data_IF_569213572608
#
_entry.id   IF_569213572608
#
_cell.length_a   1.000
_cell.length_b   1.000
_cell.length_c   1.000
_cell.angle_alpha   90.00
_cell.angle_beta   90.00
_cell.angle_gamma   90.00
#
_symmetry.space_group_name_H-M   'P 1'
#
loop_
_entity.id
_entity.type
_entity.pdbx_description
1 polymer ?
#
# COMPACT_ATOMS: atom_id res chain seq x y z
N UNK A 1 -22.10 -0.86 -27.62
CA UNK A 1 -22.20 -0.48 -26.40
C UNK A 1 -21.68 0.52 -26.10
N UNK A 2 -22.24 1.44 -25.71
CA UNK A 2 -21.57 3.30 -25.06
C UNK A 2 -20.80 2.62 -24.08
N UNK A 3 -19.41 2.38 -23.87
CA UNK A 3 -18.52 2.12 -22.91
C UNK A 3 -18.70 3.87 -21.94
N UNK A 4 -19.64 4.32 -21.54
CA UNK A 4 -19.91 5.30 -21.48
C UNK A 4 -19.28 5.70 -19.40
N UNK A 5 -18.36 6.09 -19.57
CA UNK A 5 -17.87 6.65 -17.99
C UNK A 5 -18.52 7.45 -17.19
N UNK A 6 -18.02 7.19 -15.78
CA UNK A 6 -18.95 7.99 -14.84
C UNK A 6 -19.54 6.74 -13.62
N UNK A 7 -18.68 7.00 -12.20
CA UNK A 7 -19.48 6.85 -11.30
C UNK A 7 -20.26 6.17 -11.16
N UNK A 8 -21.45 7.75 -11.06
CA UNK A 8 -22.73 7.20 -11.04
C UNK A 8 -23.51 6.66 -12.06
N UNK A 9 -23.21 6.25 -13.18
CA UNK A 9 -23.43 5.41 -14.34
C UNK A 9 -23.21 4.11 -14.21
N UNK A 10 -21.87 3.53 -13.64
CA UNK A 10 -21.40 2.67 -13.42
C UNK A 10 -21.54 2.40 -11.72
N UNK A 11 -22.46 2.45 -11.31
CA UNK A 11 -22.33 2.04 -9.59
C UNK A 11 -22.41 0.81 -9.10
N UNK A 12 -22.93 -0.06 -10.10
CA UNK A 12 -23.20 -1.22 -9.80
C UNK A 12 -21.74 -1.80 -9.74
N UNK A 13 -21.08 -1.71 -10.80
CA UNK A 13 -20.06 -2.37 -10.72
C UNK A 13 -19.23 -2.02 -9.88
N UNK A 14 -18.85 -0.24 -9.87
CA UNK A 14 -17.97 0.21 -9.02
C UNK A 14 -18.37 -0.02 -7.40
N UNK A 15 -19.56 -0.46 -7.15
CA UNK A 15 -19.23 -1.13 -5.76
C UNK A 15 -19.23 -2.14 -5.42
N UNK A 16 -19.39 -3.44 -6.60
CA UNK A 16 -18.79 -4.10 -6.75
C UNK A 16 -17.04 -4.81 -6.56
N UNK A 17 -16.64 -3.93 -7.21
CA UNK A 17 -15.27 -3.28 -6.83
C UNK A 17 -14.55 -3.03 -5.88
N UNK A 18 -15.08 -2.00 -4.95
CA UNK A 18 -14.90 -1.71 -3.38
C UNK A 18 -15.02 -2.91 -2.48
N UNK A 19 -16.11 -3.64 -2.85
CA UNK A 19 -16.46 -4.85 -2.10
C UNK A 19 -15.10 -5.91 -2.18
N UNK A 20 -14.54 -5.73 -3.57
CA UNK A 20 -13.63 -6.64 -3.89
C UNK A 20 -12.08 -6.47 -3.37
N UNK A 21 -12.43 -4.97 -3.41
CA UNK A 21 -11.15 -4.32 -2.57
C UNK A 21 -10.88 -4.31 -1.15
N UNK A 22 -11.79 -4.63 -0.67
CA UNK A 22 -12.26 -4.35 0.81
C UNK A 22 -11.75 -6.40 1.12
N UNK A 23 -12.07 -6.90 0.30
CA UNK A 23 -12.42 -8.61 0.71
C UNK A 23 -10.46 -8.57 0.34
N UNK A 24 -10.03 -8.21 -0.72
CA UNK A 24 -8.45 -7.99 -0.62
C UNK A 24 -7.84 -7.57 0.90
N UNK A 25 -8.36 -6.09 1.46
CA UNK A 25 -7.55 -5.99 2.50
C UNK A 25 -8.07 -6.50 3.82
N UNK A 26 -9.21 -6.86 3.86
CA UNK A 26 -9.41 -8.31 4.74
C UNK A 26 -8.25 -9.49 5.17
N UNK A 27 -7.78 -10.05 3.76
CA UNK A 27 -7.12 -11.15 3.89
C UNK A 27 -5.73 -10.60 4.65
N UNK A 28 -5.46 -9.66 4.31
CA UNK A 28 -4.07 -8.89 4.95
C UNK A 28 -4.13 -8.53 6.35
N UNK A 29 -5.06 -8.20 6.53
CA UNK A 29 -5.40 -8.05 7.92
C UNK A 29 -5.77 -9.16 9.25
N UNK A 30 -6.18 -10.34 8.30
CA UNK A 30 -6.36 -11.42 8.83
C UNK A 30 -5.06 -12.28 9.28
N UNK A 31 -3.86 -11.66 8.26
CA UNK A 31 -3.09 -12.10 9.06
C UNK A 31 -2.05 -11.09 10.16
N UNK A 32 -2.09 -9.83 10.20
CA UNK A 32 -1.18 -8.70 10.60
C UNK A 32 -0.66 -8.72 11.91
N UNK A 33 -2.16 -9.60 12.75
CA UNK A 33 -1.84 -9.55 14.29
C UNK A 33 -1.70 -11.27 14.70
N UNK A 34 -1.98 -12.17 14.35
CA UNK A 34 -2.21 -13.49 14.73
C UNK A 34 -0.89 -14.14 13.74
N UNK A 35 -0.12 -13.93 12.90
CA UNK A 35 0.77 -14.89 12.10
C UNK A 35 2.15 -14.83 12.89
N UNK A 36 2.46 -13.53 13.45
CA UNK A 36 3.87 -13.68 14.07
C UNK A 36 4.08 -14.41 15.67
N UNK A 37 2.16 -13.85 15.92
CA UNK A 37 2.17 -14.36 17.24
C UNK A 37 2.40 -15.94 17.51
N UNK A 38 1.89 -16.65 16.24
CA UNK A 38 1.45 -18.04 16.17
C UNK A 38 3.06 -18.75 15.48
N UNK A 39 3.68 -17.36 14.82
CA UNK A 39 5.09 -18.08 14.40
C UNK A 39 5.93 -18.07 15.97
N UNK A 40 5.97 -17.21 17.20
CA UNK A 40 6.21 -17.37 18.14
C UNK A 40 5.78 -18.35 19.02
N UNK A 41 4.64 -18.27 18.94
CA UNK A 41 4.11 -19.22 20.67
C UNK A 41 3.72 -20.43 19.92
N UNK A 42 3.35 -21.09 18.97
CA UNK A 42 3.15 -22.34 18.98
C UNK A 42 4.52 -22.90 17.52
N UNK A 43 4.82 -21.93 16.80
CA UNK A 43 5.61 -22.78 15.96
C UNK A 43 7.44 -22.74 16.04
N UNK A 44 7.52 -21.91 17.56
CA UNK A 44 8.72 -21.90 18.34
C UNK A 44 9.55 -21.07 17.87
N UNK A 45 9.47 -19.79 16.97
CA UNK A 45 10.18 -19.22 15.78
C UNK A 45 10.80 -17.81 16.77
N UNK A 46 12.14 -18.26 17.47
CA UNK A 46 12.25 -17.04 17.82
C UNK A 46 13.23 -16.05 18.14
N UNK A 47 13.42 -15.84 16.45
CA UNK A 47 13.73 -14.95 15.81
C UNK A 47 13.23 -14.02 14.98
N UNK A 48 13.29 -12.72 15.34
CA UNK A 48 12.36 -11.82 14.69
C UNK A 48 12.59 -11.49 13.04
N UNK A 49 13.91 -12.44 12.78
CA UNK A 49 13.89 -11.92 11.49
C UNK A 49 13.57 -13.19 10.50
N UNK A 50 13.46 -14.27 11.39
CA UNK A 50 12.87 -15.12 10.65
C UNK A 50 11.35 -15.35 10.58
N UNK A 51 11.15 -14.85 11.92
CA UNK A 51 9.59 -14.19 11.79
C UNK A 51 8.75 -13.28 10.79
N UNK A 52 10.15 -12.49 10.54
CA UNK A 52 9.81 -11.40 9.27
C UNK A 52 10.04 -11.69 7.81
N UNK A 53 10.13 -13.05 7.72
CA UNK A 53 10.34 -13.74 6.29
C UNK A 53 9.10 -13.65 5.69
N UNK A 54 8.12 -14.03 6.28
CA UNK A 54 7.07 -13.97 5.64
C UNK A 54 6.45 -12.38 4.62
N UNK A 55 6.64 -11.38 5.83
CA UNK A 55 6.25 -10.08 5.31
C UNK A 55 7.07 -9.93 3.70
N UNK A 56 8.78 -10.27 4.38
CA UNK A 56 9.70 -9.99 3.43
C UNK A 56 9.30 -10.59 1.88
N UNK A 57 9.07 -12.01 1.92
CA UNK A 57 8.91 -12.78 0.66
C UNK A 57 7.12 -12.38 0.21
N UNK A 58 6.51 -11.84 0.87
CA UNK A 58 4.80 -10.75 0.60
C UNK A 58 5.49 -9.72 -0.67
N UNK A 59 6.20 -9.03 0.54
CA UNK A 59 6.62 -7.74 -0.06
C UNK A 59 7.36 -7.58 -1.59
N UNK A 60 8.59 -8.39 -1.54
CA UNK A 60 9.27 -8.79 -2.84
C UNK A 60 8.28 -8.89 -4.23
N UNK A 61 7.55 -9.99 -3.81
CA UNK A 61 6.64 -10.58 -4.99
C UNK A 61 5.54 -9.96 -5.04
N UNK A 62 5.04 -9.28 -4.08
CA UNK A 62 4.10 -8.36 -4.95
C UNK A 62 4.45 -6.98 -5.47
N UNK A 63 5.91 -6.59 -4.93
CA UNK A 63 6.55 -4.80 -5.85
C UNK A 63 6.43 -5.81 -7.59
N UNK A 64 6.75 -7.39 -7.61
CA UNK A 64 7.66 -7.53 -9.22
C UNK A 64 6.04 -7.88 -9.51
N UNK A 65 4.61 -8.20 -8.79
CA UNK A 65 3.50 -8.18 -9.25
C UNK A 65 3.27 -6.82 -10.20
N UNK A 66 3.18 -6.12 -9.30
CA UNK A 66 2.71 -4.76 -9.51
C UNK A 66 3.12 -4.27 -10.80
N UNK A 67 4.32 -4.41 -11.28
CA UNK A 67 5.49 -4.36 -12.65
C UNK A 67 4.65 -4.79 -13.81
N UNK A 68 4.57 -6.42 -13.65
CA UNK A 68 3.44 -6.80 -14.62
C UNK A 68 1.84 -6.91 -14.59
N UNK A 69 1.43 -6.79 -13.34
CA UNK A 69 0.35 -7.29 -13.43
C UNK A 69 -0.35 -5.92 -14.56
N UNK A 70 0.07 -4.76 -14.50
CA UNK A 70 -0.63 -3.80 -15.67
C UNK A 70 -0.53 -4.32 -16.77
N UNK A 71 0.68 -4.72 -17.47
CA UNK A 71 1.04 -5.30 -18.59
C UNK A 71 -0.36 -6.55 -19.03
N UNK A 72 -0.27 -7.77 -17.82
CA UNK A 72 -0.92 -8.85 -18.36
C UNK A 72 -2.64 -8.12 -18.19
N UNK A 73 -2.70 -7.19 -17.52
CA UNK A 73 -4.42 -6.55 -17.35
C UNK A 73 -4.82 -6.06 -19.11
N UNK A 74 -3.70 -5.70 -19.94
CA UNK A 74 -3.93 -4.96 -21.20
C UNK A 74 -3.93 -5.97 -22.15
N UNK A 75 -3.66 -7.14 -22.04
CA UNK A 75 -3.29 -8.21 -23.02
C UNK A 75 -4.33 -9.00 -22.49
N UNK A 76 -4.97 -9.78 -21.03
CA UNK A 76 -5.88 -10.33 -21.07
C UNK A 76 -7.41 -9.67 -20.07
N UNK A 77 -7.36 -8.56 -19.94
CA UNK A 77 -8.17 -7.96 -19.62
C UNK A 77 -8.01 -7.92 -17.88
N UNK A 78 -9.04 -6.91 -17.24
CA UNK A 78 -8.85 -6.66 -15.62
C UNK A 78 -9.80 -8.20 -15.20
N UNK A 79 -10.37 -8.28 -15.27
CA UNK A 79 -11.76 -9.46 -14.69
C UNK A 79 -10.17 -10.75 -14.61
N UNK A 80 -9.89 -11.20 -15.73
CA UNK A 80 -9.38 -12.42 -15.64
C UNK A 80 -8.36 -12.31 -14.95
N UNK A 81 -7.40 -11.46 -14.70
CA UNK A 81 -6.26 -11.05 -13.49
C UNK A 81 -6.34 -11.11 -12.69
N UNK A 82 -7.63 -9.94 -11.88
CA UNK A 82 -8.45 -10.39 -10.83
C UNK A 82 -9.13 -11.73 -10.35
N UNK A 83 -9.31 -12.54 -11.03
CA UNK A 83 -9.92 -13.70 -10.47
C UNK A 83 -8.78 -15.08 -11.04
N UNK A 84 -7.64 -14.73 -11.50
CA UNK A 84 -6.26 -15.26 -11.08
C UNK A 84 -5.88 -14.84 -9.97
N UNK A 85 -5.78 -13.88 -9.28
CA UNK A 85 -5.02 -13.28 -7.63
C UNK A 85 -5.74 -13.91 -7.00
N UNK A 86 -7.36 -13.89 -7.01
CA UNK A 86 -8.11 -15.15 -6.39
C UNK A 86 -8.02 -16.38 -6.19
N UNK A 87 -7.92 -17.06 -7.40
CA UNK A 87 -7.35 -18.65 -7.77
C UNK A 87 -5.80 -18.67 -6.69
N UNK A 88 -4.90 -17.98 -6.91
CA UNK A 88 -3.71 -18.45 -6.14
C UNK A 88 -4.21 -18.15 -5.04
N UNK A 89 -4.77 -17.39 -4.32
CA UNK A 89 -5.28 -17.01 -2.68
C UNK A 89 -6.35 -18.35 -1.97
N UNK A 90 -6.46 -19.64 -2.63
CA UNK A 90 -7.27 -20.32 -2.31
C UNK A 90 -6.66 -20.99 -1.60
N UNK A 91 -5.17 -21.70 -1.69
CA UNK A 91 -4.27 -22.60 -1.01
C UNK A 91 -4.11 -21.43 0.52
N UNK A 92 -4.05 -20.41 0.44
CA UNK A 92 -3.43 -19.76 1.16
C UNK A 92 -4.04 -20.37 3.08
N UNK A 93 -5.09 -20.20 3.27
CA UNK A 93 -6.04 -20.61 4.67
C UNK A 93 -5.76 -21.90 4.86
N UNK A 94 -5.98 -23.06 3.75
CA UNK A 94 -5.21 -24.62 4.32
C UNK A 94 -3.64 -24.56 4.70
N UNK A 95 -3.15 -23.76 4.13
CA UNK A 95 -1.51 -24.02 4.16
C UNK A 95 -1.40 -23.20 5.64
N UNK A 96 -1.65 -22.50 5.89
CA UNK A 96 -1.36 -22.02 8.01
C UNK A 96 -2.30 -22.52 8.52
N UNK A 97 -3.36 -23.07 8.47
CA UNK A 97 -4.00 -23.82 8.99
C UNK A 97 -3.18 -25.29 9.31
N UNK A 98 -2.63 -25.92 8.36
CA UNK A 98 -1.58 -26.96 8.35
C UNK A 98 -0.05 -27.19 8.47
N UNK A 99 0.54 -25.87 8.44
CA UNK A 99 1.39 -25.05 8.32
C UNK A 99 2.32 -26.04 9.49
N UNK A 100 3.42 -27.10 9.13
CA UNK A 100 3.98 -27.66 10.26
C UNK A 100 5.18 -26.96 10.76
N UNK A 101 5.73 -26.03 9.94
CA UNK A 101 7.04 -25.22 10.26
C UNK A 101 6.52 -23.61 9.56
N UNK A 102 7.56 -22.74 9.85
CA UNK A 102 7.59 -21.24 9.32
C UNK A 102 7.85 -21.23 8.07
N UNK A 103 8.07 -22.12 7.83
CA UNK A 103 9.09 -22.14 6.32
C UNK A 103 6.98 -22.13 5.25
N UNK A 104 6.40 -23.11 5.73
CA UNK A 104 5.19 -22.87 4.94
C UNK A 104 4.22 -22.09 4.98
N UNK A 105 4.35 -20.80 6.62
CA UNK A 105 3.82 -19.75 6.25
C UNK A 105 4.19 -19.07 5.53
N UNK A 106 6.03 -18.88 5.17
CA UNK A 106 6.47 -18.37 4.46
C UNK A 106 5.72 -18.31 2.64
N UNK A 107 5.55 -19.59 2.92
CA UNK A 107 5.22 -20.19 1.34
C UNK A 107 3.50 -19.51 0.98
N UNK A 108 2.74 -19.65 2.37
CA UNK A 108 1.20 -19.10 2.13
C UNK A 108 1.41 -17.09 1.97
N UNK A 109 2.48 -16.18 2.27
CA UNK A 109 2.67 -14.76 2.26
C UNK A 109 3.49 -14.72 0.55
N UNK A 110 4.21 -15.75 0.31
CA UNK A 110 4.15 -16.01 -1.10
C UNK A 110 3.35 -15.86 -2.25
N UNK A 111 1.94 -16.85 -1.93
CA UNK A 111 0.59 -16.85 -2.74
C UNK A 111 0.07 -15.22 -2.20
N UNK A 112 0.05 -14.85 -0.60
CA UNK A 112 -0.43 -13.44 -0.82
C UNK A 112 -0.06 -12.44 -1.34
N UNK A 113 1.18 -12.78 -1.53
CA UNK A 113 1.83 -11.61 -2.46
C UNK A 113 1.56 -11.76 -3.75
N UNK A 114 1.28 -12.69 -4.59
CA UNK A 114 0.55 -12.96 -5.20
C UNK A 114 -0.93 -12.40 -5.83
N UNK A 115 -1.39 -13.13 -4.81
CA UNK A 115 -2.77 -12.58 -4.72
C UNK A 115 -3.45 -10.67 -4.70
N UNK A 116 -2.25 -10.60 -3.88
CA UNK A 116 -2.50 -8.82 -3.24
C UNK A 116 -1.87 -8.17 -4.58
N UNK A 117 -0.56 -8.76 -5.61
CA UNK A 117 0.00 -7.73 -6.52
C UNK A 117 -0.89 -7.67 -7.79
N UNK A 118 -1.79 -9.04 -7.96
CA UNK A 118 -3.27 -8.98 -9.14
C UNK A 118 -3.94 -7.96 -8.50
N UNK A 119 -4.92 -8.76 -7.60
CA UNK A 119 -6.43 -8.12 -7.14
C UNK A 119 -5.88 -6.97 -6.72
N UNK A 120 -5.28 -6.35 -6.16
CA UNK A 120 -5.79 -5.27 -5.44
C UNK A 120 -5.05 -4.34 -7.46
N UNK A 121 -4.29 -4.40 -7.49
CA UNK A 121 -3.87 -3.67 -8.68
C UNK A 121 -5.20 -3.39 -9.59
N UNK A 122 -5.77 -5.20 -9.68
CA UNK A 122 -6.79 -4.69 -11.01
C UNK A 122 -8.25 -4.33 -10.09
N UNK A 123 -8.41 -3.96 -8.88
CA UNK A 123 -9.37 -3.43 -8.12
C UNK A 123 -9.29 -1.51 -8.42
N UNK A 124 -7.68 -1.53 -8.29
CA UNK A 124 -7.80 0.16 -8.37
C UNK A 124 -7.89 0.82 -10.19
N UNK A 125 -7.29 -0.22 -11.12
CA UNK A 125 -7.17 -0.25 -12.75
C UNK A 125 -8.59 -0.22 -12.85
N UNK A 126 -10.12 -1.04 -12.34
CA UNK A 126 -11.07 -1.39 -12.97
C UNK A 126 -12.05 0.15 -12.09
N UNK A 127 -11.81 0.91 -10.80
CA UNK A 127 -12.79 1.69 -10.73
C UNK A 127 -12.29 2.94 -11.58
N UNK A 128 -10.88 2.59 -11.93
CA UNK A 128 -10.39 4.39 -12.85
C UNK A 128 -11.23 4.41 -13.78
N UNK A 129 -10.93 2.85 -14.78
CA UNK A 129 -11.86 2.45 -16.06
C UNK A 129 -13.05 3.15 -16.08
N UNK A 130 -13.93 2.82 -14.73
CA UNK A 130 -15.15 3.02 -14.56
C UNK A 130 -15.62 4.61 -14.38
N UNK A 131 -14.53 5.01 -13.92
CA UNK A 131 -14.80 6.56 -13.12
C UNK A 131 -14.49 8.07 -14.51
N UNK A 132 -13.74 7.38 -14.97
CA UNK A 132 -13.44 8.35 -16.22
C UNK A 132 -12.08 9.27 -15.73
N UNK A 133 -11.81 9.97 -16.82
CA UNK A 133 -10.51 11.25 -16.23
C UNK A 133 -10.96 11.82 -14.82
N UNK A 134 -12.47 12.22 -15.20
CA UNK A 134 -12.99 13.61 -14.14
C UNK A 134 -12.90 13.05 -12.67
N UNK A 135 -12.96 12.01 -12.47
CA UNK A 135 -13.25 11.39 -11.08
C UNK A 135 -12.28 10.05 -10.77
N UNK A 136 -11.31 10.32 -11.42
CA UNK A 136 -10.43 9.40 -11.03
C UNK A 136 -9.68 9.28 -9.65
N UNK A 137 -9.25 10.41 -9.47
CA UNK A 137 -8.48 11.20 -7.57
C UNK A 137 -9.24 10.37 -6.85
N UNK A 138 -10.71 10.91 -6.68
CA UNK A 138 -11.78 10.43 -6.07
C UNK A 138 -12.21 8.55 -5.77
N UNK A 139 -11.79 7.85 -7.19
CA UNK A 139 -12.40 6.61 -7.49
C UNK A 139 -10.74 6.05 -6.31
N UNK A 140 -10.02 5.81 -6.99
CA UNK A 140 -8.44 5.42 -6.33
C UNK A 140 -8.99 5.74 -4.50
N UNK A 141 -8.87 7.08 -4.05
CA UNK A 141 -9.10 7.37 -2.64
C UNK A 141 -10.07 6.47 -2.56
N UNK A 142 -11.05 6.44 -2.98
CA UNK A 142 -12.28 5.29 -2.46
C UNK A 142 -11.88 3.71 -2.41
N UNK A 143 -10.89 3.40 -3.47
CA UNK A 143 -10.22 2.31 -3.27
C UNK A 143 -9.45 1.66 -1.92
N UNK A 144 -8.31 2.93 -2.19
CA UNK A 144 -7.70 2.79 -0.68
C UNK A 144 -8.25 3.20 0.77
N UNK A 145 -9.17 3.48 0.81
CA UNK A 145 -10.18 3.60 2.20
C UNK A 145 -10.66 2.46 2.38
N UNK A 146 -11.56 2.08 1.71
CA UNK A 146 -12.30 0.45 1.26
C UNK A 146 -11.12 -0.99 1.38
N UNK A 147 -10.05 -0.70 1.01
CA UNK A 147 -8.93 -1.48 1.20
C UNK A 147 -8.25 -1.64 2.25
N UNK A 148 -7.70 -0.51 2.76
CA UNK A 148 -7.36 -0.76 4.08
C UNK A 148 -8.41 -0.44 5.73
N UNK A 149 -9.84 0.01 4.67
CA UNK A 149 -10.81 -0.69 5.71
C UNK A 149 -10.62 -2.38 5.99
N UNK A 150 -10.79 -2.70 4.98
CA UNK A 150 -10.89 -4.34 5.27
C UNK A 150 -9.58 -5.18 5.72
N UNK A 151 -8.47 -3.95 5.88
CA UNK A 151 -7.22 -4.67 6.75
C UNK A 151 -7.68 -4.43 8.55
N UNK A 152 -8.05 -3.25 8.28
CA UNK A 152 -8.31 -2.91 9.97
C UNK A 152 -9.48 -4.10 10.46
N UNK A 153 -10.55 -3.71 9.90
CA UNK A 153 -11.40 -5.05 10.11
C UNK A 153 -11.28 -6.41 10.18
N UNK A 154 -10.50 -7.01 9.25
CA UNK A 154 -9.38 -7.82 9.31
C UNK A 154 -8.64 -8.53 10.46
N UNK A 155 -7.97 -7.77 10.96
CA UNK A 155 -7.15 -7.60 11.93
C UNK A 155 -7.62 -7.53 13.47
N UNK A 156 -8.66 -6.75 13.28
CA UNK A 156 -9.67 -6.62 14.74
C UNK A 156 -10.36 -8.08 14.89
N UNK A 157 -11.21 -8.60 13.87
CA UNK A 157 -11.93 -9.45 13.58
C UNK A 157 -11.38 -10.77 14.22
N UNK A 158 -9.68 -11.36 13.45
CA UNK A 158 -9.25 -12.30 13.46
C UNK A 158 -8.25 -11.93 14.94
N UNK A 159 -8.37 -11.10 15.29
CA UNK A 159 -7.51 -10.76 16.75
C UNK A 159 -8.92 -11.17 18.08
N UNK A 160 -9.64 -11.06 17.81
CA UNK A 160 -10.84 -11.53 18.71
C UNK A 160 -11.37 -12.93 18.71
N UNK A 161 -11.25 -13.23 17.36
CA UNK A 161 -11.24 -15.20 17.46
C UNK A 161 -10.09 -15.77 17.89
N UNK A 162 -9.09 -15.01 17.60
CA UNK A 162 -7.60 -15.92 18.02
C UNK A 162 -7.54 -15.50 19.76
N UNK A 163 -8.08 -14.67 20.26
CA UNK A 163 -8.26 -14.55 21.84
C UNK A 163 -8.86 -15.24 22.56
N UNK A 164 -9.80 -15.74 21.56
CA UNK A 164 -11.63 -16.82 22.10
C UNK A 164 -11.02 -18.21 21.87
N UNK A 165 -10.48 -18.15 20.89
CA UNK A 165 -10.40 -19.61 20.17
C UNK A 165 -9.07 -20.31 19.44
N UNK A 166 -7.91 -19.32 19.79
CA UNK A 166 -6.68 -19.80 19.56
C UNK A 166 -5.96 -19.27 18.42
N UNK A 167 -4.68 -19.33 17.97
CA UNK A 167 -4.16 -18.71 17.51
C UNK A 167 -4.53 -19.31 15.86
N UNK A 168 -4.88 -20.63 15.77
CA UNK A 168 -5.36 -21.58 14.81
C UNK A 168 -6.22 -22.59 15.20
N UNK A 169 -7.07 -23.17 14.52
CA UNK A 169 -7.49 -23.19 12.73
C UNK A 169 -8.38 -21.95 12.53
N UNK A 170 -9.15 -21.28 13.77
CA UNK A 170 -9.96 -20.73 13.47
C UNK A 170 -9.84 -18.74 13.20
N UNK A 171 -9.20 -18.38 13.01
CA UNK A 171 -8.67 -17.32 12.59
C UNK A 171 -8.51 -17.38 10.70
N UNK A 172 -8.09 -18.11 10.39
CA UNK A 172 -8.00 -18.92 9.17
C UNK A 172 -8.85 -19.46 8.14
N UNK A 173 -10.43 -19.82 9.28
CA UNK A 173 -11.43 -20.32 8.71
C UNK A 173 -12.17 -18.69 8.36
N UNK A 174 -12.18 -17.90 9.01
CA UNK A 174 -12.29 -16.74 8.46
C UNK A 174 -11.48 -15.83 7.06
N UNK A 175 -10.30 -16.52 6.81
CA UNK A 175 -9.45 -16.07 6.01
C UNK A 175 -10.30 -16.81 4.66
N UNK A 176 -10.33 -18.20 4.98
CA UNK A 176 -10.80 -19.21 3.80
C UNK A 176 -12.65 -18.11 3.14
N UNK A 177 -13.15 -18.31 4.30
CA UNK A 177 -14.16 -17.93 3.69
C UNK A 177 -14.62 -16.17 3.42
N UNK A 178 -13.43 -15.71 3.81
CA UNK A 178 -13.16 -14.31 2.77
C UNK A 178 -12.47 -14.56 1.36
N UNK A 179 -11.41 -15.15 0.98
CA UNK A 179 -11.13 -15.52 -0.28
C UNK A 179 -12.03 -16.47 -0.86
N UNK A 180 -13.08 -17.70 -0.49
CA UNK A 180 -14.18 -18.09 -1.47
C UNK A 180 -14.98 -16.83 -1.83
N UNK A 181 -15.31 -15.65 -1.27
CA UNK A 181 -16.29 -14.54 -1.09
C UNK A 181 -15.85 -13.51 -2.14
N UNK A 182 -14.89 -13.55 -1.89
CA UNK A 182 -13.70 -12.58 -2.84
C UNK A 182 -13.54 -13.11 -4.59
N UNK A 183 -13.05 -14.46 -4.50
CA UNK A 183 -13.49 -15.02 -5.68
C UNK A 183 -15.01 -15.19 -6.62
N UNK A 184 -15.95 -15.59 -5.68
CA UNK A 184 -17.32 -16.13 -6.15
C UNK A 184 -17.78 -14.63 -6.63
N UNK A 185 -17.62 -13.42 -5.96
CA UNK A 185 -18.11 -12.30 -6.33
C UNK A 185 -17.36 -11.75 -7.53
N UNK A 186 -15.57 -12.23 -7.65
CA UNK A 186 -14.78 -11.62 -9.08
C UNK A 186 -15.56 -12.30 -9.96
N UNK A 187 -15.72 -13.80 -9.99
CA UNK A 187 -16.17 -14.43 -11.09
C UNK A 187 -17.82 -14.14 -11.09
N UNK A 188 -18.72 -14.33 -10.41
CA UNK A 188 -20.03 -14.15 -10.90
C UNK A 188 -20.66 -12.71 -10.88
N UNK A 189 -20.14 -11.64 -10.72
CA UNK A 189 -20.64 -10.60 -10.49
C UNK A 189 -19.46 -9.07 -11.36
N UNK A 190 -18.65 -9.37 -11.25
CA UNK A 190 -17.36 -8.35 -12.18
C UNK A 190 -17.65 -8.49 -13.07
N UNK A 191 -17.98 -7.22 -13.53
CA UNK A 191 -17.74 -7.40 -15.37
C UNK A 191 -16.38 -6.91 -15.52
N UNK A 192 -16.00 -7.66 -16.69
CA UNK A 192 -14.88 -6.81 -17.98
C UNK A 192 -14.44 -4.98 -18.05
N UNK A 193 -13.82 -4.78 -17.51
CA UNK A 193 -13.38 -2.99 -17.44
C UNK A 193 -12.38 -2.35 -18.72
N UNK A 194 -11.88 -3.61 -19.34
CA UNK A 194 -10.82 -2.93 -20.30
C UNK A 194 -11.31 -1.97 -21.83
N UNK A 195 -12.16 -2.64 -21.79
CA UNK A 195 -13.24 -1.73 -23.40
C UNK A 195 -13.32 -0.35 -22.80
N UNK A 196 -13.72 0.12 -21.43
CA UNK A 196 -13.99 1.24 -21.42
C UNK A 196 -12.51 2.22 -21.27
N UNK A 197 -11.46 1.90 -20.69
CA UNK A 197 -9.81 1.84 -21.04
C UNK A 197 -9.56 2.34 -22.53
N UNK A 198 -10.04 1.35 -23.19
CA UNK A 198 -9.68 1.02 -24.72
C UNK A 198 -10.52 2.64 -25.40
N UNK A 199 -11.72 2.52 -25.11
CA UNK A 199 -12.94 4.03 -25.47
C UNK A 199 -11.77 5.17 -25.26
N UNK A 200 -11.33 5.51 -24.20
CA UNK A 200 -11.02 6.37 -23.26
C UNK A 200 -9.78 6.62 -24.35
N UNK A 201 -8.91 6.10 -24.32
CA UNK A 201 -7.52 6.01 -25.18
C UNK A 201 -7.78 6.38 -26.68
N UNK A 202 -8.41 5.53 -27.37
CA UNK A 202 -8.90 6.16 -28.41
C UNK A 202 -9.56 7.69 -28.86
N UNK A 203 -9.75 8.64 -27.89
CA UNK A 203 -10.42 9.73 -27.70
C UNK A 203 -9.20 10.66 -27.57
N UNK A 204 -8.15 10.03 -26.91
CA UNK A 204 -7.07 10.95 -26.39
C UNK A 204 -5.85 10.67 -27.70
N UNK A 205 -5.69 11.41 -28.10
CA UNK A 205 -4.69 12.09 -29.24
C UNK A 205 -3.57 12.29 -28.63
N UNK A 206 -2.54 11.14 -28.49
CA UNK A 206 -1.43 10.59 -28.29
C UNK A 206 0.03 11.33 -28.96
N UNK A 207 0.31 12.46 -28.50
CA UNK A 207 1.62 13.36 -29.13
C UNK A 207 2.70 11.79 -29.43
N UNK A 208 3.08 10.99 -30.37
CA UNK A 208 4.00 10.17 -30.68
C UNK A 208 5.42 10.50 -30.64
N UNK A 209 5.68 12.06 -30.16
CA UNK A 209 7.12 11.88 -30.03
C UNK A 209 7.74 12.16 -28.60
N UNK A 210 7.14 11.23 -27.79
CA UNK A 210 7.25 11.54 -26.16
C UNK A 210 7.42 9.82 -25.91
N UNK A 211 7.70 9.17 -26.45
CA UNK A 211 7.33 7.82 -25.84
C UNK A 211 9.15 7.11 -25.41
N UNK A 212 9.00 7.20 -24.00
CA UNK A 212 10.55 6.63 -23.28
C UNK A 212 10.44 5.18 -23.35
N UNK A 213 11.81 4.37 -24.05
CA UNK A 213 11.82 3.16 -23.48
C UNK A 213 11.50 2.80 -22.11
N UNK A 214 11.09 1.48 -21.73
CA UNK A 214 10.90 1.10 -20.18
C UNK A 214 11.98 0.85 -19.46
N UNK A 215 13.56 1.06 -19.63
CA UNK A 215 14.70 1.36 -19.43
C UNK A 215 15.17 2.67 -18.82
N UNK A 216 14.46 3.43 -20.15
CA UNK A 216 14.83 5.27 -19.57
C UNK A 216 13.75 5.56 -18.23
N UNK A 217 12.40 5.11 -18.20
CA UNK A 217 11.71 5.35 -17.68
C UNK A 217 12.30 4.51 -16.03
N UNK A 218 12.14 3.31 -16.16
CA UNK A 218 12.87 2.86 -14.67
C UNK A 218 14.37 3.63 -14.30
N UNK A 219 15.00 4.32 -14.86
CA UNK A 219 16.23 4.46 -14.43
C UNK A 219 15.61 6.14 -13.64
N UNK A 220 14.81 7.01 -14.42
CA UNK A 220 14.50 8.05 -14.34
C UNK A 220 13.36 7.79 -12.98
N UNK A 221 12.91 7.47 -12.97
CA UNK A 221 11.87 7.01 -12.07
C UNK A 221 12.68 6.50 -9.92
N UNK A 222 13.98 6.17 -10.64
CA UNK A 222 14.86 5.26 -9.43
C UNK A 222 15.38 6.28 -9.06
N UNK A 223 16.63 6.89 -10.17
CA UNK A 223 18.06 7.92 -9.99
C UNK A 223 17.86 8.79 -11.03
N UNK A 224 17.26 9.09 -11.87
CA UNK A 224 17.30 10.48 -13.13
C UNK A 224 16.86 11.67 -12.73
N UNK A 225 15.49 11.74 -11.75
CA UNK A 225 15.53 12.53 -11.74
C UNK A 225 15.00 12.46 -9.64
N UNK A 226 15.22 14.11 -9.35
CA UNK A 226 15.38 14.08 -7.89
C UNK A 226 14.10 13.64 -7.34
N UNK A 227 12.97 14.30 -7.44
CA UNK A 227 11.70 14.62 -7.53
C UNK A 227 11.04 13.41 -7.57
N UNK A 228 11.13 12.21 -8.34
CA UNK A 228 10.44 10.96 -9.01
C UNK A 228 11.68 9.86 -7.29
N UNK A 229 12.82 10.45 -7.63
CA UNK A 229 13.90 9.16 -6.37
C UNK A 229 13.35 9.76 -5.12
N UNK A 230 13.10 11.19 -4.79
CA UNK A 230 12.43 11.34 -3.30
C UNK A 230 11.11 10.80 -3.10
N UNK A 231 9.89 10.50 -4.04
CA UNK A 231 8.72 9.84 -4.19
C UNK A 231 8.78 8.31 -3.55
N UNK A 232 10.00 7.69 -4.80
CA UNK A 232 10.19 5.94 -4.63
C UNK A 232 10.97 6.03 -3.66
N UNK A 233 11.53 6.31 -2.80
CA UNK A 233 12.49 6.18 -1.57
C UNK A 233 11.43 6.56 -0.29
N UNK A 234 10.49 7.62 -0.28
CA UNK A 234 9.57 7.87 0.30
C UNK A 234 8.33 6.78 0.59
N UNK A 235 8.13 6.46 -0.46
CA UNK A 235 7.09 5.23 -0.53
C UNK A 235 7.43 3.92 -0.10
N UNK A 236 8.92 3.73 -0.62
CA UNK A 236 9.67 2.61 0.29
C UNK A 236 9.96 2.30 2.03
N UNK A 237 10.13 3.83 2.29
CA UNK A 237 10.50 3.65 3.94
C UNK A 237 8.87 4.12 4.39
N UNK A 238 7.69 4.48 3.96
CA UNK A 238 6.20 4.12 3.96
C UNK A 238 6.17 3.08 4.56
N UNK A 239 6.62 1.87 3.80
CA UNK A 239 6.42 0.54 3.68
C UNK A 239 7.15 -0.15 4.89
N UNK A 240 8.20 0.36 5.57
CA UNK A 240 8.78 -0.09 6.64
C UNK A 240 8.09 -0.17 8.11
N UNK A 241 7.14 1.58 8.04
CA UNK A 241 5.89 1.59 9.36
C UNK A 241 5.22 0.25 8.78
N UNK A 242 4.74 0.23 7.84
CA UNK A 242 3.91 -0.55 7.29
C UNK A 242 4.29 -2.57 8.06
N UNK A 243 5.65 -2.55 7.36
CA UNK A 243 6.11 -4.03 7.71
C UNK A 243 5.96 -3.91 9.23
N UNK A 244 6.95 -3.21 9.79
CA UNK A 244 6.63 -2.83 11.77
C UNK A 244 5.52 -3.11 12.54
N UNK A 245 4.13 -2.76 11.91
CA UNK A 245 3.10 -2.80 12.29
C UNK A 245 2.48 -4.57 11.79
N UNK A 246 3.24 -5.04 10.99
CA UNK A 246 2.68 -6.51 10.99
C UNK A 246 3.88 -7.10 11.23
N UNK A 247 5.21 -7.31 11.81
CA UNK A 247 5.93 -7.52 12.19
C UNK A 247 5.86 -7.60 13.91
N UNK A 248 6.65 -6.37 14.31
CA UNK A 248 6.75 -5.68 15.34
C UNK A 248 5.50 -5.83 16.46
N UNK A 249 4.78 -5.06 16.02
CA UNK A 249 3.76 -4.79 16.84
C UNK A 249 2.94 -6.09 17.37
N UNK A 250 2.80 -6.89 17.00
CA UNK A 250 2.07 -8.00 17.64
C UNK A 250 3.06 -9.01 18.94
N UNK A 251 4.37 -8.80 18.19
CA UNK A 251 5.46 -9.30 19.15
C UNK A 251 5.58 -8.31 20.40
N UNK A 252 5.61 -7.26 19.89
CA UNK A 252 6.38 -6.13 20.79
C UNK A 252 4.75 -6.04 22.21
N UNK A 253 3.68 -5.95 21.59
CA UNK A 253 2.67 -5.44 22.53
C UNK A 253 1.69 -6.85 23.20
N UNK A 254 2.28 -8.02 22.82
CA UNK A 254 1.70 -9.25 23.64
C UNK A 254 2.51 -9.65 24.46
N UNK A 255 4.23 -9.33 24.26
CA UNK A 255 5.23 -8.72 25.15
C UNK A 255 5.10 -8.36 26.07
N UNK A 256 4.44 -7.10 26.17
CA UNK A 256 3.99 -6.04 27.43
C UNK A 256 2.83 -6.76 27.74
N UNK A 257 1.92 -7.74 27.73
CA UNK A 257 0.86 -8.09 28.38
C UNK A 257 -0.27 -7.58 27.76
N UNK A 258 -0.60 -7.56 26.43
CA UNK A 258 -1.43 -7.23 25.60
C UNK A 258 -2.22 -8.59 25.12
N UNK A 259 -3.53 -8.42 25.05
CA UNK A 259 -3.90 -10.19 24.53
C UNK A 259 -3.97 -9.64 23.06
N UNK A 260 -3.88 -10.79 21.99
CA UNK A 260 -4.08 -10.30 20.59
C UNK A 260 -5.54 -9.61 20.24
N UNK A 261 -7.01 -9.99 20.80
CA UNK A 261 -7.80 -8.71 20.37
C UNK A 261 -7.51 -7.24 20.74
N UNK A 262 -6.81 -6.79 21.37
CA UNK A 262 -5.99 -5.94 22.17
C UNK A 262 -5.55 -5.05 21.17
N UNK A 263 -4.08 -6.22 20.68
CA UNK A 263 -3.31 -5.95 19.30
C UNK A 263 -4.03 -5.93 18.65
N UNK A 264 -5.09 -6.10 17.33
CA UNK A 264 -6.05 -6.21 17.01
C UNK A 264 -6.92 -4.83 16.58
N UNK A 265 -7.00 -4.48 17.79
CA UNK A 265 -7.85 -3.34 18.12
C UNK A 265 -6.71 -2.33 17.57
N UNK A 266 -5.41 -2.27 18.31
CA UNK A 266 -4.31 -1.05 17.90
C UNK A 266 -4.07 -1.01 16.82
N UNK A 267 -3.38 -2.28 15.92
CA UNK A 267 -3.76 -2.29 14.35
C UNK A 267 -4.86 -1.92 13.71
N UNK A 268 -5.88 -2.08 14.09
CA UNK A 268 -6.88 -1.90 13.36
C UNK A 268 -7.44 -0.18 13.30
N UNK A 269 -6.95 0.65 14.58
CA UNK A 269 -7.26 1.67 15.06
C UNK A 269 -6.01 2.64 13.39
N UNK A 270 -4.94 1.82 13.32
CA UNK A 270 -3.70 2.23 12.71
C UNK A 270 -4.03 2.40 10.98
N UNK A 271 -4.95 0.97 10.61
CA UNK A 271 -5.74 1.11 9.33
C UNK A 271 -6.75 1.74 8.77
N UNK A 272 -7.68 1.76 10.20
CA UNK A 272 -8.86 2.88 10.12
C UNK A 272 -8.51 4.04 10.32
N UNK A 273 -7.24 4.48 10.20
CA UNK A 273 -7.59 6.25 10.84
C UNK A 273 -6.68 6.28 9.25
N UNK A 274 -5.94 5.39 8.82
CA UNK A 274 -5.42 5.75 7.61
C UNK A 274 -6.33 5.64 6.69
N UNK A 275 -7.12 4.45 6.47
CA UNK A 275 -8.22 4.26 5.45
C UNK A 275 -9.19 5.58 5.36
N UNK A 276 -9.47 5.70 6.68
CA UNK A 276 -10.83 6.63 6.54
C UNK A 276 -10.53 8.52 6.00
N UNK A 277 -8.76 8.60 6.19
CA UNK A 277 -8.18 10.30 6.36
C UNK A 277 -7.80 10.17 4.94
N UNK A 278 -7.40 9.29 4.37
CA UNK A 278 -7.27 9.51 2.60
C UNK A 278 -7.83 10.26 1.92
N UNK A 279 -9.51 9.43 2.43
CA UNK A 279 -11.04 10.62 1.47
C UNK A 279 -10.70 11.88 1.65
N UNK A 280 -9.78 12.48 2.68
CA UNK A 280 -9.73 14.15 2.76
C UNK A 280 -8.08 14.57 2.07
N UNK A 281 -7.55 13.44 2.60
CA UNK A 281 -5.99 14.23 2.14
C UNK A 281 -5.36 14.30 1.11
N UNK A 282 -6.25 13.62 -0.15
CA UNK A 282 -5.95 14.19 -1.47
C UNK A 282 -6.35 15.80 -1.75
N UNK A 283 -7.46 15.81 -1.54
CA UNK A 283 -8.24 17.48 -1.26
C UNK A 283 -7.45 18.63 -0.38
N UNK A 284 -7.21 17.67 0.67
CA UNK A 284 -5.43 18.90 1.22
C UNK A 284 -4.41 19.37 0.58
N UNK A 285 -4.14 18.51 -0.40
CA UNK A 285 -2.94 18.56 -1.28
C UNK A 285 -3.25 19.13 -2.49
N UNK A 286 -4.56 18.78 -2.96
CA UNK A 286 -5.15 20.04 -4.27
C UNK A 286 -4.92 21.61 -3.56
N UNK A 287 -4.69 22.45 -1.95
CA UNK A 287 -5.23 23.19 -1.90
C UNK A 287 -3.85 23.79 -1.32
N UNK A 288 -3.02 22.90 -0.79
CA UNK A 288 -1.70 23.41 -0.23
C UNK A 288 -0.78 22.85 -0.87
N UNK A 289 -0.98 21.63 -2.42
CA UNK A 289 0.56 21.98 -2.59
C UNK A 289 0.57 19.98 -2.34
N UNK A 290 1.18 19.68 -3.19
CA UNK A 290 1.48 18.16 -3.08
C UNK A 290 2.92 17.97 -2.01
N UNK A 291 3.69 18.35 -1.88
CA UNK A 291 4.97 18.69 -1.15
C UNK A 291 4.66 18.54 0.20
N UNK A 292 3.86 19.53 0.95
CA UNK A 292 3.50 19.71 2.38
C UNK A 292 3.37 19.05 2.65
N UNK A 293 2.17 17.83 2.23
CA UNK A 293 1.64 16.97 3.26
C UNK A 293 2.17 15.61 3.09
N UNK A 294 3.19 15.42 2.23
CA UNK A 294 4.13 14.22 2.17
C UNK A 294 5.16 14.35 3.02
N UNK A 295 5.83 15.56 2.96
CA UNK A 295 6.84 15.95 4.37
C UNK A 295 5.96 15.68 5.60
N UNK A 296 5.23 16.38 5.89
CA UNK A 296 4.65 16.28 7.13
C UNK A 296 3.55 14.83 7.55
N UNK A 297 3.65 14.37 6.55
CA UNK A 297 3.48 12.90 6.51
C UNK A 297 4.34 11.82 6.72
N UNK A 298 5.44 12.20 6.67
CA UNK A 298 7.14 10.90 6.92
C UNK A 298 7.27 11.75 8.71
N UNK A 299 7.03 13.02 8.85
CA UNK A 299 7.47 13.14 10.33
C UNK A 299 6.39 13.01 11.18
N UNK A 300 5.25 12.74 11.04
CA UNK A 300 3.74 12.71 11.44
C UNK A 300 4.05 11.37 11.99
N UNK A 301 4.24 9.94 10.64
CA UNK A 301 4.23 8.37 11.08
C UNK A 301 5.39 8.53 11.62
N UNK A 302 6.84 8.99 11.06
CA UNK A 302 7.37 8.82 12.11
C UNK A 302 7.42 8.86 13.76
N UNK A 303 6.82 10.26 14.03
CA UNK A 303 6.39 10.39 15.40
C UNK A 303 5.68 9.42 16.11
N UNK A 304 4.59 8.72 15.54
CA UNK A 304 3.47 7.68 15.84
C UNK A 304 4.19 6.63 16.61
N UNK A 305 5.16 6.53 15.56
CA UNK A 305 6.18 5.09 15.35
C UNK A 305 6.59 4.99 16.50
N UNK A 306 7.44 6.53 16.93
CA UNK A 306 8.34 7.02 17.86
C UNK A 306 7.53 6.52 19.47
N UNK A 307 6.48 7.00 19.59
CA UNK A 307 5.48 7.29 20.43
C UNK A 307 5.18 5.81 20.56
N UNK A 308 5.00 5.04 20.35
CA UNK A 308 4.91 3.87 20.48
C UNK A 308 5.78 3.25 21.35
N UNK A 309 7.68 3.14 21.39
CA UNK A 309 8.51 3.18 22.05
C UNK A 309 8.76 3.55 23.29
N UNK A 310 7.72 5.02 23.31
CA UNK A 310 7.76 5.47 24.34
C UNK A 310 7.24 5.60 25.80
N UNK A 311 6.14 4.75 25.07
CA UNK A 311 4.84 5.32 26.10
C UNK A 311 4.38 3.81 26.75
N UNK A 312 3.83 3.63 27.28
CA UNK A 312 3.18 2.68 27.95
C UNK A 312 1.60 2.45 28.09
N UNK A 313 1.44 0.97 27.86
CA UNK A 313 -0.25 0.76 27.96
C UNK A 313 -1.39 1.07 26.82
N UNK A 314 -2.08 0.26 26.63
CA UNK A 314 -2.98 -0.05 25.59
C UNK A 314 -3.51 1.04 25.34
N UNK A 315 -3.84 2.18 25.97
CA UNK A 315 -4.64 3.43 25.14
C UNK A 315 -3.43 4.24 24.61
N UNK A 316 -2.32 4.00 25.26
CA UNK A 316 -1.38 5.04 24.84
C UNK A 316 -1.12 4.45 23.39
N UNK A 317 -0.47 3.34 23.19
CA UNK A 317 -0.24 2.77 21.84
C UNK A 317 -1.26 2.89 20.93
N UNK A 318 -2.34 2.67 21.53
CA UNK A 318 -3.99 2.95 20.71
C UNK A 318 -3.96 4.27 19.63
N UNK A 319 -3.50 5.08 20.77
CA UNK A 319 -3.47 6.68 20.58
C UNK A 319 -1.92 6.90 19.72
N UNK A 320 -0.73 6.38 19.74
CA UNK A 320 0.02 6.39 18.98
C UNK A 320 0.18 5.61 17.76
N UNK A 321 -0.73 4.86 17.27
CA UNK A 321 -0.81 3.85 15.91
C UNK A 321 -1.81 4.76 14.95
N UNK A 322 -2.88 5.52 16.02
CA UNK A 322 -3.84 6.95 15.34
C UNK A 322 -2.81 7.75 14.36
N UNK A 323 -1.83 8.03 15.87
CA UNK A 323 -1.12 8.97 14.86
C UNK A 323 -0.37 8.90 13.57
N UNK A 324 0.30 7.45 14.21
CA UNK A 324 0.72 6.40 12.75
C UNK A 324 0.06 6.52 11.84
N UNK A 325 -1.39 6.65 11.80
CA UNK A 325 -1.91 6.42 10.91
C UNK A 325 -2.84 7.69 9.74
N UNK A 326 -2.54 8.79 10.90
CA UNK A 326 -2.50 10.30 10.04
C UNK A 326 -1.32 10.55 9.53
N UNK A 327 -0.23 10.16 9.73
CA UNK A 327 0.78 10.34 8.87
C UNK A 327 0.88 9.38 7.48
N UNK A 328 0.46 8.06 7.56
CA UNK A 328 0.94 7.21 6.33
C UNK A 328 -0.19 7.68 5.68
N UNK A 329 -2.03 8.62 6.00
CA UNK A 329 -2.92 9.15 5.69
C UNK A 329 -2.57 9.94 4.16
N UNK A 330 -1.80 10.95 5.29
CA UNK A 330 -0.93 12.01 4.20
C UNK A 330 0.05 11.56 3.19
N UNK A 331 0.76 10.40 3.07
CA UNK A 331 1.88 10.25 2.34
C UNK A 331 1.24 9.24 0.86
N UNK A 332 0.40 8.05 1.19
CA UNK A 332 0.01 7.61 0.02
C UNK A 332 -0.84 7.98 -1.15
N UNK A 333 -1.98 8.44 -1.26
CA UNK A 333 -2.38 9.33 -2.06
C UNK A 333 -1.62 10.66 -2.72
N UNK A 334 -0.67 11.22 -2.20
CA UNK A 334 -0.21 12.42 -2.60
C UNK A 334 1.20 12.08 -2.99
N UNK A 335 2.06 10.76 -2.79
CA UNK A 335 3.41 10.38 -3.05
C UNK A 335 2.47 9.96 -4.90
N UNK A 336 2.05 9.16 -5.00
CA UNK A 336 1.16 8.70 -6.55
C UNK A 336 0.49 9.88 -7.40
N UNK A 337 0.48 10.89 -6.70
CA UNK A 337 0.11 12.59 -7.39
C UNK A 337 1.30 13.02 -7.81
N UNK A 338 2.44 13.24 -7.04
CA UNK A 338 3.65 13.62 -7.35
C UNK A 338 4.44 13.18 -8.38
N UNK A 339 4.05 11.47 -8.66
CA UNK A 339 4.58 10.70 -9.63
C UNK A 339 3.80 10.65 -10.74
N UNK A 340 2.69 11.32 -10.83
CA UNK A 340 2.04 11.33 -11.57
C UNK A 340 1.89 12.59 -12.61
N UNK A 341 2.44 13.93 -11.33
CA UNK A 341 2.22 15.37 -12.22
C UNK A 341 3.76 15.48 -12.79
N UNK A 342 4.81 14.59 -12.31
CA UNK A 342 6.24 14.80 -12.73
C UNK A 342 6.26 14.48 -14.06
N UNK A 343 5.28 12.66 -14.02
CA UNK A 343 5.65 11.51 -15.15
C UNK A 343 5.03 12.33 -16.44
N UNK A 344 5.56 12.70 -17.73
CA UNK A 344 5.24 12.61 -18.85
C UNK A 344 4.00 11.90 -19.12
N UNK A 345 2.84 12.61 -19.92
CA UNK A 345 1.60 11.19 -20.14
C UNK A 345 2.09 9.95 -20.64
N UNK A 346 2.80 10.09 -21.55
CA UNK A 346 3.39 9.21 -22.60
C UNK A 346 4.24 7.89 -21.94
N UNK A 347 4.50 8.21 -20.56
CA UNK A 347 5.29 7.17 -19.42
C UNK A 347 4.90 7.18 -18.33
N UNK A 348 3.67 7.70 -18.54
CA UNK A 348 3.08 8.08 -16.90
C UNK A 348 2.78 6.86 -15.91
N UNK A 349 1.89 5.87 -16.42
CA UNK A 349 1.15 4.90 -16.31
C UNK A 349 2.60 3.54 -15.41
N UNK A 350 3.88 3.54 -16.65
CA UNK A 350 5.17 3.11 -16.36
C UNK A 350 5.98 3.35 -15.40
N UNK A 351 5.81 4.70 -15.13
CA UNK A 351 6.34 5.72 -14.28
C UNK A 351 5.53 4.87 -12.81
N UNK A 352 4.40 5.09 -12.55
CA UNK A 352 3.72 4.47 -11.24
C UNK A 352 4.09 3.06 -11.15
N UNK A 353 3.81 2.65 -12.32
CA UNK A 353 4.40 0.91 -11.81
C UNK A 353 5.67 0.59 -11.60
N UNK A 354 6.86 1.51 -11.70
CA UNK A 354 8.08 1.69 -10.86
C UNK A 354 7.85 1.91 -10.10
N UNK A 355 7.19 3.25 -9.26
CA UNK A 355 7.20 3.63 -8.29
C UNK A 355 6.16 2.59 -6.93
N UNK A 356 4.81 1.95 -7.65
CA UNK A 356 4.19 1.18 -6.88
C UNK A 356 6.06 -0.11 -6.47
N UNK A 357 6.40 -0.35 -7.40
CA UNK A 357 7.21 -1.39 -7.39
C UNK A 357 8.22 -1.10 -5.87
N UNK A 358 9.17 0.26 -6.12
CA UNK A 358 9.90 0.79 -5.06
C UNK A 358 9.54 0.95 -3.37
N UNK A 359 8.09 1.16 -3.88
CA UNK A 359 7.01 1.12 -2.50
C UNK A 359 7.11 0.01 -2.10
N UNK A 360 6.10 -0.74 -2.91
CA UNK A 360 6.52 -2.49 -2.01
C UNK A 360 7.42 -3.27 -2.11
N UNK A 361 8.23 -3.20 -2.53
CA UNK A 361 9.88 -3.84 -1.86
C UNK A 361 10.27 -3.02 -0.86
N UNK A 362 9.83 -1.98 -0.08
CA UNK A 362 9.91 -1.58 1.33
C UNK A 362 9.56 -2.39 2.29
N UNK A 363 8.49 -2.98 1.89
CA UNK A 363 8.11 -4.50 2.62
C UNK A 363 9.31 -5.27 3.32
N UNK A 364 9.86 -5.71 2.09
CA UNK A 364 10.78 -6.59 1.91
C UNK A 364 11.91 -6.16 2.98
N UNK A 365 12.67 -4.57 2.51
CA UNK A 365 13.77 -4.09 2.98
C UNK A 365 13.32 -3.56 4.57
N UNK A 366 12.30 -3.45 4.83
CA UNK A 366 11.82 -2.85 6.49
C UNK A 366 11.50 -4.13 7.25
N UNK A 367 11.27 -5.54 7.02
CA UNK A 367 10.89 -7.20 7.29
C UNK A 367 12.40 -6.99 7.61
N UNK A 368 13.71 -6.77 6.83
CA UNK A 368 14.78 -7.07 6.84
C UNK A 368 15.44 -6.01 7.62
N UNK A 369 15.23 -4.88 8.02
CA UNK A 369 15.72 -4.11 8.98
C UNK A 369 15.26 -3.82 10.67
N UNK A 370 14.35 -4.41 9.90
CA UNK A 370 13.22 -4.89 11.50
C UNK A 370 13.71 -5.92 12.06
N UNK A 371 13.99 -6.71 11.75
CA UNK A 371 14.14 -8.10 11.88
C UNK A 371 15.60 -8.16 12.23
N UNK A 372 16.98 -8.05 11.69
CA UNK A 372 18.10 -8.12 11.65
C UNK A 372 18.22 -7.00 13.33
N UNK A 373 17.20 -5.85 13.42
CA UNK A 373 17.65 -4.85 14.42
C UNK A 373 17.15 -5.54 15.67
N UNK A 374 15.86 -5.93 15.63
CA UNK A 374 15.27 -6.58 16.84
C UNK A 374 16.07 -7.99 17.58
N UNK A 375 16.69 -8.64 16.37
CA UNK A 375 17.73 -10.11 16.67
C UNK A 375 18.84 -9.35 17.58
N UNK A 376 19.11 -8.58 17.27
CA UNK A 376 20.73 -8.14 17.42
C UNK A 376 20.82 -7.28 18.65
N UNK A 377 19.47 -6.42 18.77
CA UNK A 377 19.56 -5.36 19.73
C UNK A 377 18.00 -5.71 20.63
N UNK A 378 16.98 -5.53 19.99
CA UNK A 378 15.79 -5.81 20.69
C UNK A 378 14.49 -4.95 19.87
N UNK A 379 13.26 -6.08 20.46
CA UNK A 379 12.18 -5.18 19.49
C UNK A 379 11.87 -3.90 19.65
N UNK A 380 12.00 -3.36 20.51
CA UNK A 380 11.78 -1.81 20.96
C UNK A 380 12.39 -1.09 20.16
N UNK A 381 13.87 -1.75 19.75
CA UNK A 381 14.82 -0.89 19.15
C UNK A 381 14.26 -1.13 17.75
N UNK A 382 13.77 -1.77 17.19
CA UNK A 382 13.03 -1.73 15.52
C UNK A 382 12.31 -0.45 15.57
N UNK A 383 11.58 0.20 16.48
CA UNK A 383 10.72 1.33 15.89
C UNK A 383 11.64 2.52 16.26
N UNK A 384 12.50 2.55 17.44
CA UNK A 384 13.35 3.41 16.86
C UNK A 384 14.07 3.67 15.81
N UNK A 385 14.50 2.94 14.90
CA UNK A 385 15.34 2.47 14.14
C UNK A 385 14.41 2.68 12.74
N UNK A 386 12.99 2.20 12.76
CA UNK A 386 11.91 2.89 11.73
C UNK A 386 11.75 4.43 12.02
N UNK A 387 11.31 4.90 13.31
CA UNK A 387 11.27 6.60 13.17
C UNK A 387 12.26 6.82 12.55
N UNK A 388 13.52 6.49 12.95
CA UNK A 388 14.81 7.31 12.31
C UNK A 388 15.19 7.36 10.81
N UNK A 389 14.48 6.11 10.20
CA UNK A 389 14.29 6.35 8.90
C UNK A 389 13.26 6.94 8.30
N UNK A 390 12.23 7.04 8.92
CA UNK A 390 11.09 8.48 8.52
C UNK A 390 11.51 9.43 9.03
N UNK A 391 12.05 9.75 9.50
CA UNK A 391 12.61 10.94 9.51
C UNK A 391 13.36 11.92 8.74
N UNK A 392 14.99 10.67 8.31
CA UNK A 392 16.01 10.69 7.40
C UNK A 392 14.76 11.24 6.01
N UNK A 393 13.85 10.04 5.68
CA UNK A 393 13.41 10.05 4.68
C UNK A 393 12.39 11.17 4.22
N UNK A 394 11.83 11.83 5.63
CA UNK A 394 11.10 13.43 5.39
C UNK A 394 12.64 14.38 5.21
N UNK A 395 13.58 14.32 5.66
CA UNK A 395 14.08 15.24 5.26
C UNK A 395 15.05 15.40 4.00
N UNK A 396 15.10 14.31 3.73
CA UNK A 396 15.09 13.69 2.21
C UNK A 396 14.38 14.39 1.25
N UNK A 397 12.87 14.13 1.61
CA UNK A 397 11.96 14.22 0.70
C UNK A 397 11.85 16.21 0.75
N UNK A 398 12.28 16.91 1.76
CA UNK A 398 11.36 17.77 1.98
C UNK A 398 13.11 18.74 1.46
N UNK A 399 13.90 18.41 0.82
CA UNK A 399 15.25 18.37 0.45
C UNK A 399 15.35 18.41 -1.02
N UNK A 400 15.02 17.14 -1.77
CA UNK A 400 14.67 16.91 -2.98
C UNK A 400 13.70 16.54 -3.66
N UNK A 401 12.32 16.68 -2.95
CA UNK A 401 11.19 16.70 -3.81
C UNK A 401 10.75 18.55 -4.08
N UNK A 402 10.25 18.39 -5.67
CA UNK A 402 9.92 19.88 -5.98
C UNK A 402 8.16 20.25 -5.38
N UNK A 403 7.88 20.72 -5.51
CA UNK A 403 6.29 21.45 -5.37
C UNK A 403 6.26 20.52 -7.24
N UNK A 404 4.88 19.58 -7.32
CA UNK A 404 4.19 19.66 -8.44
C UNK A 404 2.75 20.05 -9.04
N UNK A 405 2.23 20.92 -7.63
CA UNK A 405 1.31 20.99 -8.15
C UNK A 405 1.13 22.48 -9.35
N UNK A 406 0.68 22.03 -10.27
CA UNK A 406 0.59 22.77 -11.60
C UNK A 406 0.20 24.50 -11.30
N UNK A 407 -0.61 24.87 -10.44
CA UNK A 407 -0.67 26.74 -10.15
C UNK A 407 0.39 26.82 -9.17
N UNK A 408 1.21 25.84 -8.39
CA UNK A 408 2.05 26.71 -7.44
C UNK A 408 3.69 26.43 -8.11
N UNK A 409 3.43 25.61 -8.89
CA UNK A 409 5.09 25.74 -9.66
C UNK A 409 5.37 26.71 -10.71
N UNK A 410 4.48 27.03 -11.05
CA UNK A 410 4.30 28.58 -11.86
C UNK A 410 5.10 29.21 -11.01
N UNK A 411 4.89 29.93 -9.84
CA UNK A 411 5.02 30.82 -8.64
C UNK A 411 6.19 30.40 -7.85
N UNK A 412 7.02 29.60 -7.90
CA UNK A 412 8.03 29.03 -7.25
C UNK A 412 9.54 30.00 -7.86
N UNK A 413 10.47 30.82 -7.10
CA UNK A 413 11.32 31.60 -7.40
C UNK A 413 12.40 31.16 -8.06
N UNK A 414 12.34 29.72 -8.47
CA UNK A 414 13.30 29.23 -8.96
C UNK A 414 13.60 29.15 -10.68
N UNK A 415 12.22 29.45 -11.06
CA UNK A 415 12.37 29.46 -12.75
C UNK A 415 12.56 30.76 -13.07
N UNK A 416 13.96 30.90 -13.16
CA UNK A 416 14.66 31.96 -13.68
C UNK A 416 14.75 32.00 -15.51
N UNK A 417 13.63 32.76 -15.72
CA UNK A 417 13.76 33.21 -17.14
C UNK A 417 15.16 33.12 -17.88
N UNK A 418 14.94 31.95 -18.99
CA UNK A 418 16.48 32.19 -19.76
C UNK A 418 16.38 34.10 -20.25
N UNK A 419 17.46 34.51 -19.49
CA UNK A 419 17.33 36.34 -20.63
C UNK A 419 17.33 36.27 -21.97
N UNK A 420 16.32 36.80 -22.29
CA UNK A 420 16.04 36.95 -23.99
C UNK A 420 17.50 37.99 -24.58
N UNK A 421 17.68 37.47 -25.94
CA UNK A 421 19.19 38.25 -26.43
C UNK A 421 18.29 39.71 -25.70
N UNK A 422 19.06 40.64 -25.23
CA UNK A 422 19.55 41.99 -25.10
C UNK A 422 19.99 42.56 -26.94
N UNK A 423 18.72 43.08 -27.47
CA UNK A 423 19.18 43.83 -28.59
C UNK A 423 19.83 44.77 -27.92
N UNK A 424 21.58 45.06 -28.41
CA UNK A 424 22.32 46.23 -28.52
C UNK A 424 22.17 47.06 -30.33
N UNK A 425 22.11 47.62 -30.78
CA UNK A 425 22.53 48.61 -31.49
C UNK A 425 23.44 48.83 -31.59
#
# INVERSE_FOLDING_TARGET
MSYAQGIRRNWTQFSLQLLTVFAVGLTIGAERNVVPVLGRDVLGVESVFVVGAFVMSFGFVKALLNLYGGKWSESYGRKPVLVAGWVVALPIPVILVLAPNWWWVTVGNVLLGVNQGLAWSMSVNAKIDLAGSDARGFAVGLDEAFGYGGVAVGSWVTGVIAARYGLRPEPFYFLAGVVLLGLLVAVLFVDETLPYARAEADEETTDEDADLPFREVLKRATYGDRTLLAASQAGSVEKFVDALVWIAYPLYLTTAGLSVAQVGVVVGVYGGVWGLLQLYTGRLADRIGRRPPVVAGMFVAGAGVLLTAVVDGYWLWTGAAAVTGVGMALLYPNLITVVGDAAHPSWRATGLGVYRMWRDAGYGFGAVLIGVTADLLSTAAAFYVVAAAMFLSGAVTLLWMRETHPDREASSPTATDPAGPTDTD
#
